data_IF_946918717099
#
_entry.id   IF_946918717099
#
_cell.length_a   1.000
_cell.length_b   1.000
_cell.length_c   1.000
_cell.angle_alpha   90.00
_cell.angle_beta   90.00
_cell.angle_gamma   90.00
#
_symmetry.space_group_name_H-M   'P 1'
#
loop_
_entity.id
_entity.type
_entity.pdbx_description
1 polymer ?
#
# COMPACT_ATOMS: atom_id res chain seq x y z
N UNK A 1 -4.54 -8.60 2.30
CA UNK A 1 -4.67 -7.79 0.92
C UNK A 1 -5.45 -6.61 0.45
N UNK A 2 -4.49 -5.74 -0.22
CA UNK A 2 -4.75 -4.21 -0.24
C UNK A 2 -4.66 -4.22 -2.44
N UNK A 3 -5.49 -3.65 -3.08
CA UNK A 3 -5.59 -3.71 -4.43
C UNK A 3 -6.26 -1.78 -4.03
N UNK A 4 -5.21 -1.46 -5.53
CA UNK A 4 -5.32 -0.11 -6.21
C UNK A 4 -5.35 0.12 -7.67
N UNK A 5 -6.13 0.86 -7.96
CA UNK A 5 -6.51 0.91 -9.66
C UNK A 5 -5.62 2.47 -9.76
N UNK A 6 -4.48 2.74 -10.43
CA UNK A 6 -3.41 3.56 -10.61
C UNK A 6 -3.03 3.49 -11.90
N UNK A 7 -2.97 4.62 -12.79
CA UNK A 7 -2.17 5.06 -13.67
C UNK A 7 -2.04 3.83 -14.59
N UNK A 8 -4.02 3.30 -15.01
CA UNK A 8 -4.06 2.07 -15.36
C UNK A 8 -3.30 0.57 -14.95
N UNK A 9 -2.55 0.69 -13.52
CA UNK A 9 -2.04 -0.29 -13.17
C UNK A 9 -2.95 -1.14 -12.06
N UNK A 10 -3.28 -2.23 -11.58
CA UNK A 10 -3.76 -2.88 -10.88
C UNK A 10 -2.71 -3.24 -10.12
N UNK A 11 -2.62 -2.35 -8.41
CA UNK A 11 -1.52 -3.05 -7.50
C UNK A 11 -2.51 -3.36 -6.73
N UNK A 12 -1.12 -4.67 -6.03
CA UNK A 12 -1.80 -5.58 -5.37
C UNK A 12 -1.07 -5.57 -4.57
N UNK A 13 -0.99 -5.08 -2.76
CA UNK A 13 -0.12 -5.33 -1.97
C UNK A 13 -0.54 -6.31 -1.14
N UNK A 14 0.38 -7.24 -0.62
CA UNK A 14 0.58 -8.18 0.55
C UNK A 14 0.18 -7.47 1.90
N UNK A 15 -0.49 -7.38 2.72
CA UNK A 15 0.02 -6.72 4.34
C UNK A 15 0.59 -8.02 4.79
N UNK A 16 1.68 -8.07 5.25
CA UNK A 16 2.52 -9.19 5.98
C UNK A 16 2.40 -8.62 7.94
N UNK A 17 2.98 -9.03 8.62
CA UNK A 17 3.46 -9.20 10.01
C UNK A 17 4.08 -8.28 10.44
N UNK A 18 5.23 -8.33 9.43
CA UNK A 18 6.62 -7.66 9.59
C UNK A 18 6.50 -6.57 8.05
N UNK A 19 5.12 -5.98 7.58
CA UNK A 19 5.42 -5.47 6.55
C UNK A 19 4.39 -5.77 5.57
N UNK A 20 4.78 -4.90 4.32
CA UNK A 20 4.16 -4.69 3.15
C UNK A 20 5.10 -5.38 2.15
N UNK A 21 4.23 -6.16 1.38
CA UNK A 21 5.18 -6.76 0.01
C UNK A 21 4.40 -6.31 -1.30
N UNK A 22 4.86 -5.91 -2.42
CA UNK A 22 4.73 -5.28 -3.27
C UNK A 22 4.92 -6.12 -4.44
N UNK A 23 4.43 -6.94 -5.58
CA UNK A 23 5.70 -7.12 -6.38
C UNK A 23 6.68 -8.71 -6.53
N UNK A 24 7.06 -8.44 -5.18
CA UNK A 24 7.66 -9.65 -4.33
C UNK A 24 8.35 -9.03 -3.48
N UNK A 25 8.44 -7.23 -3.33
CA UNK A 25 9.60 -6.80 -2.71
C UNK A 25 8.96 -6.44 -1.75
N UNK A 26 9.30 -6.45 -0.64
CA UNK A 26 8.67 -6.02 1.04
C UNK A 26 9.47 -4.54 1.19
N UNK A 27 8.25 -4.06 1.83
CA UNK A 27 8.75 -2.90 2.17
C UNK A 27 8.18 -2.34 3.79
N UNK A 28 8.91 -1.82 4.80
CA UNK A 28 8.35 -1.48 6.07
C UNK A 28 7.41 -0.52 6.26
N UNK A 29 6.86 0.00 5.27
CA UNK A 29 5.70 1.13 5.79
C UNK A 29 4.74 1.07 4.01
N UNK A 30 3.59 1.53 4.06
CA UNK A 30 2.39 1.52 3.21
C UNK A 30 2.95 2.84 2.41
N UNK A 31 3.41 4.04 2.95
CA UNK A 31 3.80 5.24 2.26
C UNK A 31 5.54 5.00 1.27
N UNK A 32 5.84 4.14 2.12
CA UNK A 32 7.15 3.15 1.44
C UNK A 32 6.60 2.66 -0.31
N UNK A 33 5.80 1.72 0.17
CA UNK A 33 4.81 1.13 -1.24
C UNK A 33 4.44 1.68 -2.17
N UNK A 34 4.03 3.22 -1.86
CA UNK A 34 2.97 4.43 -2.36
C UNK A 34 4.07 5.37 -3.07
N UNK A 35 5.13 5.30 -2.49
CA UNK A 35 5.81 6.22 -3.06
C UNK A 35 6.90 5.65 -3.96
N UNK A 36 7.36 4.32 -4.03
CA UNK A 36 7.72 3.27 -4.67
C UNK A 36 6.88 3.35 -6.66
N UNK A 37 5.09 3.15 -6.14
CA UNK A 37 4.55 3.19 -7.23
C UNK A 37 4.15 4.20 -7.74
N UNK A 38 4.19 5.64 -6.86
CA UNK A 38 3.60 6.81 -8.09
C UNK A 38 4.69 7.75 -8.03
N UNK A 39 6.00 7.23 -7.66
CA UNK A 39 6.93 8.16 -7.67
C UNK A 39 7.55 9.40 -6.89
N UNK A 40 6.27 9.70 -6.14
CA UNK A 40 5.95 11.18 -5.29
C UNK A 40 5.57 10.57 -3.99
N UNK A 41 5.69 11.52 -2.59
CA UNK A 41 5.87 11.36 -1.47
C UNK A 41 4.16 11.51 -1.42
N UNK A 42 3.44 10.14 -0.63
CA UNK A 42 2.30 10.07 -0.87
C UNK A 42 1.80 9.25 0.59
N UNK A 43 1.01 9.76 1.79
CA UNK A 43 0.31 9.32 2.70
C UNK A 43 -0.11 8.04 2.27
N UNK A 44 0.35 6.79 2.25
CA UNK A 44 -0.26 5.41 2.38
C UNK A 44 -1.62 4.98 2.49
N UNK A 45 -1.66 5.32 3.50
CA UNK A 45 -3.27 4.96 4.07
C UNK A 45 -4.19 6.17 2.92
N UNK A 46 -4.24 7.32 2.60
CA UNK A 46 -4.70 7.91 1.56
C UNK A 46 -4.90 7.05 -0.04
N UNK A 47 -3.09 6.84 0.00
CA UNK A 47 -2.59 6.16 -1.41
C UNK A 47 -4.03 4.67 -1.93
N UNK A 48 -4.01 4.24 -0.33
CA UNK A 48 -4.47 3.07 -0.47
C UNK A 48 -6.23 3.03 0.20
N UNK A 49 -6.50 3.97 0.18
CA UNK A 49 -7.79 4.58 0.58
C UNK A 49 -8.55 3.50 1.93
N UNK A 50 -7.16 3.23 2.03
CA UNK A 50 -7.63 2.63 3.79
C UNK A 50 -8.68 3.25 4.83
N UNK A 51 -9.53 3.05 5.25
CA UNK A 51 -10.25 3.29 6.35
C UNK A 51 -9.15 2.81 7.64
N UNK A 52 -8.48 4.51 7.96
CA UNK A 52 -8.16 4.49 9.24
C UNK A 52 -7.88 3.44 10.40
N UNK A 53 -7.25 2.80 10.63
CA UNK A 53 -7.69 1.77 11.64
C UNK A 53 -9.19 1.51 11.45
N UNK A 54 -9.82 1.12 11.04
CA UNK A 54 -11.48 0.75 11.41
C UNK A 54 -10.57 -0.79 12.28
N UNK A 55 -10.93 -0.43 13.53
CA UNK A 55 -10.75 -1.35 14.84
C UNK A 55 -11.45 -2.93 14.09
N UNK A 56 -10.92 -3.56 14.00
CA UNK A 56 -10.99 -4.77 14.12
C UNK A 56 -11.58 -5.06 15.43
N UNK A 57 -12.89 -5.48 15.58
CA UNK A 57 -13.74 -5.87 16.71
C UNK A 57 -13.72 -7.47 16.30
#
# INVERSE_FOLDING_TARGET
MLRRAFRNQNITVHVLEKGFQYEGALYRSLSAVARHISGTHWNGFSFFRLPGAARSK
#
